data_IF_089835051550
#
_entry.id   IF_089835051550
#
_cell.length_a   1.000
_cell.length_b   1.000
_cell.length_c   1.000
_cell.angle_alpha   90.00
_cell.angle_beta   90.00
_cell.angle_gamma   90.00
#
_symmetry.space_group_name_H-M   'P 1'
#
loop_
_entity.id
_entity.type
_entity.pdbx_description
1 polymer ?
#
# COMPACT_ATOMS: atom_id res chain seq x y z
N UNK A 1 62.08 -25.98 50.37
CA UNK A 1 61.93 -27.21 49.42
C UNK A 1 60.26 -27.59 49.62
N UNK A 2 59.44 -26.93 48.99
CA UNK A 2 58.26 -26.90 48.77
C UNK A 2 56.86 -27.16 47.64
N UNK A 3 57.16 -28.05 46.85
CA UNK A 3 56.96 -27.13 45.37
C UNK A 3 55.55 -27.00 45.23
N UNK A 4 54.59 -26.34 45.08
CA UNK A 4 52.93 -26.39 44.39
C UNK A 4 52.74 -25.75 43.46
N UNK A 5 52.73 -26.63 42.72
CA UNK A 5 52.13 -26.77 41.22
C UNK A 5 50.60 -26.34 41.57
N UNK A 6 50.29 -25.25 40.54
CA UNK A 6 49.23 -24.71 40.90
C UNK A 6 48.30 -24.66 39.47
N UNK A 7 47.31 -25.71 38.78
CA UNK A 7 46.55 -26.02 38.02
C UNK A 7 46.05 -24.99 37.35
N UNK A 8 46.52 -24.34 36.40
CA UNK A 8 45.22 -23.53 35.56
C UNK A 8 44.17 -24.28 35.05
N UNK A 9 42.92 -23.76 35.59
CA UNK A 9 41.83 -23.96 34.75
C UNK A 9 41.43 -23.50 33.94
N UNK A 10 41.13 -23.69 32.59
CA UNK A 10 40.71 -23.21 31.68
C UNK A 10 39.11 -22.94 31.51
N UNK A 11 38.59 -22.05 31.39
CA UNK A 11 37.62 -21.41 31.31
C UNK A 11 36.67 -21.83 29.90
N UNK A 12 36.32 -22.52 29.76
CA UNK A 12 35.35 -22.86 28.33
C UNK A 12 34.55 -21.82 28.49
N UNK A 13 34.70 -21.19 27.07
CA UNK A 13 33.83 -19.88 26.59
C UNK A 13 32.57 -20.15 25.95
N UNK A 14 31.42 -19.42 26.87
CA UNK A 14 30.38 -19.19 27.23
C UNK A 14 29.60 -19.00 25.41
N UNK A 15 29.20 -20.10 25.49
CA UNK A 15 28.10 -20.00 24.02
C UNK A 15 26.91 -19.01 24.93
N UNK A 16 27.03 -18.13 24.40
CA UNK A 16 25.98 -17.33 24.33
C UNK A 16 24.81 -17.31 23.53
N UNK A 17 23.95 -18.00 24.11
CA UNK A 17 22.52 -18.56 23.53
C UNK A 17 21.71 -17.18 23.24
N UNK A 18 21.71 -16.75 22.15
CA UNK A 18 21.14 -16.10 21.43
C UNK A 18 19.86 -16.15 22.08
N UNK A 19 19.01 -15.31 22.66
CA UNK A 19 17.49 -15.52 23.48
C UNK A 19 17.18 -14.79 22.43
N UNK A 20 16.25 -15.45 21.17
CA UNK A 20 15.41 -15.12 20.28
C UNK A 20 14.29 -14.50 21.15
N UNK A 21 14.66 -12.87 20.77
CA UNK A 21 14.11 -12.13 21.18
C UNK A 21 12.18 -12.23 20.62
N UNK A 22 11.46 -12.76 21.58
CA UNK A 22 9.60 -13.12 21.08
C UNK A 22 9.21 -11.48 20.72
N UNK A 23 9.21 -11.04 19.61
CA UNK A 23 8.59 -10.44 18.50
C UNK A 23 7.11 -10.08 18.96
N UNK A 24 6.48 -9.00 19.86
CA UNK A 24 5.13 -8.64 19.85
C UNK A 24 3.97 -9.78 18.61
N UNK A 25 3.09 -10.10 18.90
CA UNK A 25 2.13 -10.86 17.91
C UNK A 25 1.55 -10.11 17.01
N UNK A 26 1.72 -8.53 16.92
CA UNK A 26 1.47 -7.68 15.82
C UNK A 26 2.62 -7.38 14.95
N UNK A 27 3.46 -7.68 15.77
CA UNK A 27 5.21 -7.49 14.63
C UNK A 27 4.80 -8.52 13.87
N UNK A 28 4.53 -9.62 14.34
CA UNK A 28 4.89 -10.85 13.30
C UNK A 28 3.85 -10.98 12.05
N UNK A 29 2.35 -10.36 12.84
CA UNK A 29 1.52 -10.66 11.72
C UNK A 29 1.72 -9.59 10.43
N UNK A 30 2.31 -8.30 10.96
CA UNK A 30 2.91 -7.60 10.00
C UNK A 30 3.73 -8.42 9.01
N UNK A 31 5.07 -8.56 9.62
CA UNK A 31 6.02 -8.95 8.88
C UNK A 31 5.50 -10.35 7.96
N UNK A 32 4.11 -11.06 7.88
CA UNK A 32 3.67 -12.15 6.90
C UNK A 32 3.06 -11.14 6.44
N UNK A 33 2.62 -10.22 6.28
CA UNK A 33 1.93 -9.57 5.23
C UNK A 33 2.43 -9.05 4.30
N UNK A 34 3.99 -8.72 4.85
CA UNK A 34 4.58 -7.43 4.20
C UNK A 34 5.62 -8.53 3.49
N UNK A 35 6.04 -10.40 3.86
CA UNK A 35 6.50 -11.42 2.84
C UNK A 35 5.35 -11.34 1.83
N UNK A 36 4.00 -11.99 2.28
CA UNK A 36 3.24 -12.25 1.06
C UNK A 36 3.36 -10.97 0.28
N UNK A 37 3.52 -9.80 0.52
CA UNK A 37 3.31 -8.74 -0.49
C UNK A 37 4.83 -9.26 -1.52
N UNK A 38 5.65 -9.33 -1.05
CA UNK A 38 6.67 -9.72 -1.65
C UNK A 38 6.83 -10.92 -2.76
N UNK A 39 6.43 -11.97 -2.03
CA UNK A 39 6.03 -13.00 -2.78
C UNK A 39 4.92 -12.96 -4.34
N UNK A 40 4.05 -12.17 -3.94
CA UNK A 40 2.97 -12.03 -4.63
C UNK A 40 3.77 -11.58 -5.86
N UNK A 41 4.83 -9.61 -5.65
CA UNK A 41 4.92 -9.22 -6.79
C UNK A 41 6.19 -10.49 -7.50
N UNK A 42 6.91 -11.36 -6.77
CA UNK A 42 7.86 -11.92 -7.28
C UNK A 42 7.44 -13.05 -8.61
N UNK A 43 6.06 -13.86 -7.89
CA UNK A 43 5.43 -14.88 -7.95
C UNK A 43 3.84 -15.11 -8.63
N UNK A 44 3.77 -13.75 -8.45
CA UNK A 44 2.14 -13.59 -8.71
C UNK A 44 1.13 -14.38 -7.76
N UNK A 45 0.06 -13.68 -7.86
CA UNK A 45 -0.85 -14.24 -6.33
C UNK A 45 -1.31 -15.47 -6.80
N UNK A 46 -1.27 -16.36 -7.76
CA UNK A 46 -2.15 -18.02 -7.79
C UNK A 46 -0.89 -18.47 -7.45
N UNK A 47 0.30 -18.86 -7.62
CA UNK A 47 1.59 -19.05 -7.21
C UNK A 47 1.42 -19.14 -5.86
N UNK A 48 1.18 -18.54 -4.57
CA UNK A 48 1.80 -18.54 -3.82
C UNK A 48 1.23 -19.68 -2.71
N UNK A 49 2.28 -20.19 -2.11
CA UNK A 49 2.02 -21.26 -1.09
C UNK A 49 2.39 -20.25 0.49
N UNK A 50 1.90 -20.63 1.21
CA UNK A 50 2.02 -20.55 2.55
C UNK A 50 3.51 -20.65 3.17
N UNK A 51 4.31 -22.11 2.60
CA UNK A 51 5.61 -22.07 2.92
C UNK A 51 6.28 -20.94 1.77
N UNK A 52 6.05 -20.64 0.88
CA UNK A 52 7.25 -19.47 0.44
C UNK A 52 6.72 -18.24 1.34
N UNK A 53 5.83 -17.74 1.71
CA UNK A 53 5.63 -16.58 2.44
C UNK A 53 6.52 -16.90 4.40
N UNK A 54 6.29 -17.81 4.49
CA UNK A 54 6.59 -18.22 5.96
C UNK A 54 8.56 -18.08 5.69
N UNK A 55 8.86 -18.62 4.41
CA UNK A 55 10.36 -18.95 4.46
C UNK A 55 10.70 -17.67 4.23
N UNK A 56 9.85 -16.21 3.02
CA UNK A 56 10.41 -15.07 2.97
C UNK A 56 10.49 -14.82 4.26
N UNK A 57 9.45 -14.67 4.91
CA UNK A 57 9.21 -14.14 6.54
C UNK A 57 9.92 -14.23 7.38
N UNK A 58 11.21 -15.63 7.60
CA UNK A 58 11.97 -16.29 8.13
C UNK A 58 11.43 -16.65 9.64
N UNK A 59 10.00 -17.16 9.79
CA UNK A 59 8.85 -17.53 10.23
C UNK A 59 8.00 -19.11 10.15
N UNK A 60 7.78 -19.82 11.00
CA UNK A 60 7.44 -21.15 10.49
C UNK A 60 6.07 -20.91 10.05
N UNK A 61 5.45 -22.26 9.34
CA UNK A 61 4.05 -22.25 8.94
C UNK A 61 3.18 -22.40 10.04
N UNK A 62 3.55 -22.96 11.62
CA UNK A 62 2.84 -22.92 12.74
C UNK A 62 2.47 -21.65 13.45
N UNK A 63 3.46 -20.58 13.30
CA UNK A 63 3.28 -19.04 13.49
C UNK A 63 2.10 -18.33 12.51
N UNK A 64 2.29 -18.75 10.88
CA UNK A 64 1.50 -18.25 10.01
C UNK A 64 0.05 -19.02 10.18
N UNK A 65 -0.12 -20.00 10.66
CA UNK A 65 -1.64 -20.79 10.86
C UNK A 65 -1.58 -19.81 11.78
N UNK A 66 -1.36 -19.68 13.35
CA UNK A 66 -1.73 -19.14 14.80
C UNK A 66 -2.14 -17.57 14.54
N UNK A 67 -1.79 -16.97 13.35
CA UNK A 67 -2.10 -15.63 12.84
C UNK A 67 -3.30 -15.42 11.74
N UNK A 68 -3.50 -16.31 11.01
CA UNK A 68 -4.10 -16.56 9.90
C UNK A 68 -5.09 -17.42 8.97
N UNK A 69 -4.56 -18.76 9.98
CA UNK A 69 -5.26 -19.84 10.02
C UNK A 69 -5.58 -20.51 8.91
N UNK A 70 -5.34 -19.65 7.60
CA UNK A 70 -5.30 -20.53 5.74
C UNK A 70 -4.37 -19.39 5.29
N UNK A 71 -4.03 -19.90 3.90
CA UNK A 71 -2.92 -19.18 2.83
C UNK A 71 -4.51 -17.63 2.34
N UNK A 72 -5.98 -18.47 2.09
CA UNK A 72 -6.46 -17.48 2.06
C UNK A 72 -6.77 -16.20 2.66
N UNK A 73 -6.74 -16.48 4.17
CA UNK A 73 -7.26 -15.59 5.08
C UNK A 73 -5.86 -14.64 5.11
N UNK A 74 -4.84 -15.23 4.91
CA UNK A 74 -4.00 -14.35 4.94
C UNK A 74 -3.73 -13.64 3.50
N UNK A 75 -4.27 -14.10 2.22
CA UNK A 75 -4.52 -13.07 1.10
C UNK A 75 -5.44 -12.03 1.48
N UNK A 76 -6.12 -12.57 1.96
CA UNK A 76 -7.32 -11.27 2.15
C UNK A 76 -7.09 -10.38 3.44
N UNK A 77 -6.39 -10.40 3.80
CA UNK A 77 -5.96 -9.87 4.94
C UNK A 77 -4.59 -8.54 4.50
N UNK A 78 -3.70 -9.28 3.72
CA UNK A 78 -2.88 -8.94 2.69
C UNK A 78 -3.63 -7.81 2.25
N UNK A 79 -4.86 -8.26 1.15
CA UNK A 79 -5.91 -7.30 0.40
C UNK A 79 -5.96 -6.12 1.41
N UNK A 80 -6.85 -6.38 2.53
CA UNK A 80 -6.97 -4.98 3.27
C UNK A 80 -5.78 -4.44 3.42
N UNK A 81 -5.20 -4.39 3.94
CA UNK A 81 -3.87 -4.24 4.08
C UNK A 81 -3.74 -2.83 3.20
N UNK A 82 -3.29 -3.67 1.81
CA UNK A 82 -3.15 -2.57 0.89
C UNK A 82 -3.87 -1.71 -0.05
N UNK A 83 -5.23 -1.84 0.86
CA UNK A 83 -6.60 -1.07 0.48
C UNK A 83 -6.62 0.10 1.43
N UNK A 84 -6.43 -0.32 2.41
CA UNK A 84 -6.83 0.72 3.65
C UNK A 84 -5.45 1.70 3.74
N UNK A 85 -4.42 1.02 3.55
CA UNK A 85 -3.12 1.95 3.13
C UNK A 85 -3.59 2.78 2.05
N UNK A 86 -3.50 2.29 1.39
CA UNK A 86 -3.85 3.57 0.20
C UNK A 86 -4.98 4.23 0.45
N UNK A 87 -6.40 4.08 0.26
CA UNK A 87 -7.61 4.60 0.25
C UNK A 87 -7.50 5.51 1.85
N UNK A 88 -6.77 4.58 3.27
CA UNK A 88 -6.82 5.56 4.10
C UNK A 88 -6.00 6.71 3.85
N UNK A 89 -5.37 6.65 3.50
CA UNK A 89 -4.20 8.17 3.32
C UNK A 89 -4.81 9.09 2.30
N UNK A 90 -5.55 8.34 1.13
CA UNK A 90 -6.13 9.53 0.65
C UNK A 90 -7.43 10.05 1.39
N UNK A 91 -8.14 9.28 1.72
CA UNK A 91 -9.21 10.16 2.80
C UNK A 91 -8.61 10.76 3.68
N UNK A 92 -7.48 10.98 4.48
CA UNK A 92 -7.14 11.72 5.41
C UNK A 92 -6.70 12.92 4.88
N UNK A 93 -5.89 12.98 3.89
CA UNK A 93 -5.77 14.12 3.15
C UNK A 93 -6.98 14.77 2.45
N UNK A 94 -8.07 14.21 2.19
CA UNK A 94 -9.02 14.53 1.37
C UNK A 94 -9.98 15.15 2.70
N UNK A 95 -9.75 14.48 3.70
CA UNK A 95 -10.41 15.41 4.74
C UNK A 95 -9.96 15.82 5.98
N UNK A 96 -8.70 16.35 5.62
CA UNK A 96 -7.09 16.93 6.43
C UNK A 96 -7.58 18.58 6.73
N UNK A 97 -7.92 18.62 8.39
CA UNK A 97 -8.17 20.08 8.37
C UNK A 97 -6.60 20.99 8.41
N UNK A 98 -5.61 20.36 8.47
CA UNK A 98 -4.37 20.24 8.35
C UNK A 98 -4.08 21.27 7.18
N UNK A 99 -5.00 20.73 5.74
CA UNK A 99 -4.70 21.81 4.31
C UNK A 99 -5.95 22.47 4.52
N UNK A 100 -6.06 23.34 5.14
CA UNK A 100 -6.86 24.45 4.86
C UNK A 100 -7.25 24.66 3.21
N UNK A 101 -6.65 25.22 2.33
CA UNK A 101 -6.60 25.49 0.83
C UNK A 101 -6.78 23.93 0.19
N UNK A 102 -8.00 24.64 -0.91
CA UNK A 102 -8.24 23.05 -1.22
C UNK A 102 -7.80 23.10 -2.85
N UNK A 103 -6.67 23.84 -3.33
CA UNK A 103 -5.59 23.64 -4.32
C UNK A 103 -4.63 23.20 -3.58
N UNK A 104 -4.02 23.10 -2.59
CA UNK A 104 -3.08 22.87 -1.73
C UNK A 104 -3.37 21.58 -1.61
N UNK A 105 -4.60 20.92 -1.00
CA UNK A 105 -5.18 20.01 -0.55
C UNK A 105 -5.29 18.84 -1.89
N UNK A 106 -5.53 19.34 -2.76
CA UNK A 106 -5.24 18.63 -4.29
C UNK A 106 -4.47 18.35 -4.35
N UNK A 107 -3.35 19.36 -4.54
CA UNK A 107 -1.52 18.65 -4.92
C UNK A 107 -1.12 17.80 -4.04
N UNK A 108 -1.80 18.00 -2.57
CA UNK A 108 -1.01 16.69 -1.94
C UNK A 108 -1.57 15.53 -2.26
N UNK A 109 -3.09 15.42 -2.58
CA UNK A 109 -3.58 14.24 -3.11
C UNK A 109 -2.91 13.52 -4.04
N UNK A 110 -2.37 14.79 -4.97
CA UNK A 110 -1.59 13.69 -5.90
C UNK A 110 -0.10 13.29 -5.55
N UNK A 111 0.40 14.09 -5.15
CA UNK A 111 1.89 13.96 -4.39
C UNK A 111 1.83 12.24 -3.96
N UNK A 112 0.50 12.23 -2.62
CA UNK A 112 0.58 10.74 -2.32
C UNK A 112 0.06 9.75 -3.53
N UNK A 113 -0.88 10.08 -4.41
CA UNK A 113 -1.12 8.95 -5.15
C UNK A 113 0.00 8.72 -6.10
N UNK A 114 0.96 9.87 -6.90
CA UNK A 114 2.24 9.42 -7.26
C UNK A 114 3.15 9.60 -6.65
N UNK A 115 3.48 9.71 -5.67
CA UNK A 115 4.46 9.85 -4.48
C UNK A 115 4.80 7.94 -4.70
N UNK A 116 6.08 8.38 -4.25
CA UNK A 116 7.33 6.87 -3.49
C UNK A 116 6.32 5.68 -3.03
N UNK A 117 5.56 6.25 -2.09
CA UNK A 117 4.82 5.28 -0.86
C UNK A 117 3.88 4.36 -2.17
N UNK A 118 3.30 5.13 -2.95
CA UNK A 118 2.33 4.37 -3.15
C UNK A 118 2.44 3.51 -4.63
N UNK A 119 3.79 4.18 -5.43
CA UNK A 119 3.88 4.01 -6.53
C UNK A 119 5.36 2.98 -6.75
N UNK A 120 5.48 2.13 -5.43
CA UNK A 120 6.72 0.78 -5.21
C UNK A 120 5.82 0.18 -5.83
N UNK A 121 6.58 -0.89 -7.15
CA UNK A 121 6.31 -1.24 -8.06
C UNK A 121 6.11 -2.78 -7.20
N UNK A 122 6.41 -3.11 -6.07
CA UNK A 122 5.94 -4.22 -5.00
C UNK A 122 4.24 -4.07 -5.14
N UNK A 123 3.83 -2.77 -4.35
CA UNK A 123 2.87 -2.62 -4.05
C UNK A 123 1.61 -2.42 -5.15
N UNK A 124 2.30 -1.80 -6.31
CA UNK A 124 1.53 -1.57 -7.65
C UNK A 124 1.31 -3.20 -8.01
N UNK A 125 2.23 -4.33 -8.19
CA UNK A 125 1.95 -5.47 -8.75
C UNK A 125 1.05 -6.15 -8.03
N UNK A 126 0.88 -5.96 -6.47
CA UNK A 126 -0.08 -6.61 -5.90
C UNK A 126 -1.51 -6.12 -6.02
N UNK A 127 -1.81 -4.92 -6.21
CA UNK A 127 -2.54 -4.26 -6.56
C UNK A 127 -3.58 -5.00 -7.74
N UNK A 128 -3.10 -4.81 -8.82
CA UNK A 128 -3.05 -5.56 -10.13
C UNK A 128 -3.64 -6.83 -10.25
N UNK A 129 -2.66 -7.63 -9.36
CA UNK A 129 -3.05 -8.92 -9.61
C UNK A 129 -4.14 -9.39 -8.14
N UNK A 130 -4.50 -8.74 -7.68
CA UNK A 130 -5.72 -8.67 -6.97
C UNK A 130 -6.83 -8.17 -7.97
N UNK A 131 -6.47 -7.28 -8.88
CA UNK A 131 -7.69 -6.53 -9.39
C UNK A 131 -8.00 -7.83 -10.70
N UNK A 132 -7.26 -8.42 -11.11
CA UNK A 132 -6.90 -9.40 -12.42
C UNK A 132 -8.12 -10.50 -11.74
N UNK A 133 -8.38 -11.12 -10.27
CA UNK A 133 -8.85 -11.75 -9.79
C UNK A 133 -10.49 -11.31 -9.36
N UNK A 134 -10.39 -10.46 -9.32
CA UNK A 134 -11.35 -9.66 -8.94
C UNK A 134 -13.21 -10.11 -9.38
N UNK A 135 -12.97 -10.36 -10.57
CA UNK A 135 -14.47 -11.39 -11.66
C UNK A 135 -14.46 -12.45 -10.91
N UNK A 136 -13.35 -13.61 -10.66
CA UNK A 136 -13.22 -15.21 -10.22
C UNK A 136 -13.01 -14.88 -8.48
N UNK A 137 -13.50 -13.91 -7.87
CA UNK A 137 -13.36 -14.28 -6.25
C UNK A 137 -14.24 -12.67 -5.91
N UNK A 138 -15.42 -13.08 -5.55
CA UNK A 138 -16.49 -11.79 -5.17
C UNK A 138 -15.77 -11.22 -4.22
N UNK A 139 -15.23 -11.93 -3.25
CA UNK A 139 -14.44 -11.17 -1.87
C UNK A 139 -13.63 -10.46 -1.74
N UNK A 140 -12.87 -10.71 -3.19
CA UNK A 140 -11.70 -9.41 -3.99
C UNK A 140 -12.61 -8.41 -3.68
N UNK A 141 -13.32 -8.35 -4.54
CA UNK A 141 -14.05 -7.17 -4.90
C UNK A 141 -14.60 -6.70 -4.04
N UNK A 142 -15.51 -7.52 -3.12
CA UNK A 142 -16.34 -7.09 -1.59
C UNK A 142 -15.01 -6.24 -1.21
N UNK A 143 -13.75 -6.69 -0.63
CA UNK A 143 -12.81 -5.88 0.05
C UNK A 143 -12.71 -4.82 -0.33
N UNK A 144 -12.22 -4.65 -1.32
CA UNK A 144 -12.14 -3.40 -2.42
C UNK A 144 -13.17 -2.58 -2.52
N UNK A 145 -14.07 -2.93 -2.75
CA UNK A 145 -15.62 -2.04 -3.09
C UNK A 145 -15.45 -1.36 -1.82
N UNK A 146 -15.64 -1.81 -0.53
CA UNK A 146 -16.27 -0.54 0.64
C UNK A 146 -15.16 0.45 1.00
N UNK A 147 -13.83 -0.21 0.91
CA UNK A 147 -12.86 1.65 1.14
C UNK A 147 -12.88 2.72 -0.07
N UNK A 148 -13.08 1.73 -1.86
CA UNK A 148 -13.00 2.50 -3.09
C UNK A 148 -14.44 3.49 -2.84
N UNK A 149 -15.27 2.87 -1.97
CA UNK A 149 -17.32 3.72 -2.23
C UNK A 149 -16.78 5.05 -1.57
N UNK A 150 -16.00 4.70 -0.28
CA UNK A 150 -15.29 5.64 0.69
C UNK A 150 -15.13 6.68 0.01
N UNK A 151 -13.49 6.40 -0.33
CA UNK A 151 -12.66 7.39 -1.36
C UNK A 151 -13.09 7.89 -2.16
N UNK A 152 -14.06 7.09 -2.72
CA UNK A 152 -14.67 7.90 -4.20
C UNK A 152 -15.94 8.83 -3.55
N UNK A 153 -16.31 8.69 -2.47
CA UNK A 153 -17.38 9.83 -2.34
C UNK A 153 -16.80 10.92 -1.32
N UNK A 154 -15.48 11.16 -0.84
CA UNK A 154 -14.51 11.80 -0.43
C UNK A 154 -14.07 12.88 -1.37
N UNK A 155 -13.63 12.25 -2.44
CA UNK A 155 -13.28 12.64 -3.54
C UNK A 155 -13.87 13.63 -4.32
N UNK A 156 -15.44 13.25 -4.74
CA UNK A 156 -16.70 13.77 -4.95
C UNK A 156 -17.10 14.50 -3.91
N UNK A 157 -16.97 14.79 -2.51
CA UNK A 157 -17.04 15.70 -1.99
C UNK A 157 -15.69 17.28 -2.26
N UNK A 158 -14.63 16.72 -2.19
CA UNK A 158 -13.41 18.06 -2.52
C UNK A 158 -13.55 18.67 -3.97
N UNK A 159 -13.96 17.78 -4.88
CA UNK A 159 -14.27 18.31 -5.79
C UNK A 159 -15.69 19.17 -6.13
N UNK A 160 -16.42 19.16 -5.35
CA UNK A 160 -17.50 19.72 -5.12
C UNK A 160 -17.32 20.99 -4.45
N UNK A 161 -16.59 21.06 -2.93
CA UNK A 161 -16.31 22.33 -2.54
C UNK A 161 -15.25 22.73 -3.57
N UNK A 162 -14.23 22.48 -4.10
CA UNK A 162 -13.34 23.22 -5.10
C UNK A 162 -14.16 24.33 -6.28
N UNK A 163 -15.65 23.10 -6.81
CA UNK A 163 -16.42 23.96 -7.79
C UNK A 163 -17.07 25.19 -7.30
N UNK A 164 -17.64 25.08 -5.88
CA UNK A 164 -18.14 26.11 -5.30
C UNK A 164 -17.21 26.97 -5.22
N UNK A 165 -16.55 27.45 -4.32
CA UNK A 165 -15.30 27.89 -4.04
C UNK A 165 -14.72 28.83 -5.49
N UNK A 166 -14.41 27.60 -6.69
CA UNK A 166 -13.94 28.77 -7.64
C UNK A 166 -15.33 29.13 -8.64
N UNK A 167 -16.39 28.89 -8.31
CA UNK A 167 -17.49 29.53 -9.53
C UNK A 167 -17.52 28.55 -10.67
N UNK A 168 -17.04 27.04 -10.77
CA UNK A 168 -16.47 26.63 -11.68
C UNK A 168 -18.66 26.11 -12.51
N UNK A 169 -18.47 26.39 -13.64
CA UNK A 169 -20.07 26.50 -14.54
C UNK A 169 -19.79 24.83 -15.24
N UNK A 170 -20.67 24.07 -15.23
CA UNK A 170 -20.64 22.76 -16.72
C UNK A 170 -20.45 21.65 -16.15
N UNK A 171 -19.33 22.12 -14.89
CA UNK A 171 -18.66 21.18 -14.61
C UNK A 171 -19.66 19.77 -13.16
N UNK A 172 -19.74 19.00 -13.68
CA UNK A 172 -20.25 17.85 -12.35
C UNK A 172 -18.93 17.07 -11.76
N UNK A 173 -19.16 17.01 -9.79
CA UNK A 173 -18.26 16.50 -9.51
C UNK A 173 -18.08 15.16 -9.38
N UNK A 174 -19.10 14.50 -9.67
CA UNK A 174 -18.84 12.98 -9.68
C UNK A 174 -18.46 12.10 -11.23
N UNK A 175 -18.59 12.81 -12.08
CA UNK A 175 -18.11 12.64 -13.39
C UNK A 175 -16.79 12.61 -13.26
N UNK A 176 -16.08 13.88 -12.50
CA UNK A 176 -15.31 14.39 -12.95
C UNK A 176 -13.83 13.60 -12.10
N UNK A 177 -14.96 13.24 -10.92
CA UNK A 177 -14.28 12.08 -9.43
C UNK A 177 -13.85 11.27 -10.21
N UNK A 178 -15.16 9.92 -11.31
CA UNK A 178 -14.65 9.18 -11.57
C UNK A 178 -13.66 9.32 -12.47
N UNK A 179 -13.59 10.11 -13.87
CA UNK A 179 -12.83 10.49 -14.30
C UNK A 179 -11.48 10.53 -13.86
N UNK A 180 -10.64 11.28 -12.88
CA UNK A 180 -10.05 11.28 -12.31
C UNK A 180 -9.49 9.89 -11.56
N UNK A 181 -10.01 9.50 -11.13
CA UNK A 181 -9.90 8.33 -10.68
C UNK A 181 -9.37 7.00 -11.99
N UNK A 182 -10.02 7.24 -12.60
CA UNK A 182 -9.83 6.18 -13.57
C UNK A 182 -8.52 6.47 -14.48
N UNK A 183 -8.10 7.74 -14.25
CA UNK A 183 -6.89 8.23 -15.06
C UNK A 183 -6.09 8.11 -13.96
N UNK A 184 -5.86 8.03 -12.66
CA UNK A 184 -4.38 7.35 -11.67
C UNK A 184 -4.57 6.53 -12.11
N UNK A 185 -5.34 5.34 -12.06
CA UNK A 185 -5.35 3.90 -12.23
C UNK A 185 -4.43 3.64 -13.57
N UNK A 186 -5.08 4.24 -14.08
CA UNK A 186 -4.38 4.09 -16.23
C UNK A 186 -2.86 4.72 -15.49
N UNK A 187 -2.56 5.49 -15.23
CA UNK A 187 -1.06 6.02 -14.37
C UNK A 187 -0.25 4.83 -14.13
N UNK A 188 -1.25 4.35 -12.64
CA UNK A 188 -0.40 3.28 -12.09
C UNK A 188 -0.19 2.14 -12.78
N UNK A 189 -1.11 1.69 -14.14
CA UNK A 189 -0.93 0.67 -14.41
C UNK A 189 0.37 1.03 -15.51
N UNK A 190 0.11 1.86 -16.35
CA UNK A 190 1.69 2.50 -17.19
C UNK A 190 2.77 2.46 -16.44
N UNK A 191 2.88 3.09 -15.57
CA UNK A 191 3.96 3.19 -14.30
C UNK A 191 4.43 1.49 -14.32
N UNK A 192 3.82 0.54 -13.76
CA UNK A 192 3.77 -0.67 -13.36
C UNK A 192 4.72 -1.50 -14.71
N UNK A 193 3.81 -1.33 -15.88
CA UNK A 193 3.92 -2.31 -16.88
C UNK A 193 4.93 -1.56 -17.96
N UNK A 194 4.84 -0.24 -18.50
CA UNK A 194 5.54 0.46 -19.52
C UNK A 194 6.32 1.80 -18.76
N UNK A 195 7.27 1.01 -17.53
CA UNK A 195 8.20 2.12 -17.10
C UNK A 195 9.29 2.89 -17.79
N UNK A 196 9.75 2.56 -19.08
CA UNK A 196 10.41 3.34 -19.85
C UNK A 196 9.63 4.11 -20.69
N UNK A 197 8.28 4.06 -20.78
CA UNK A 197 7.46 5.05 -21.55
C UNK A 197 6.78 6.15 -20.60
N UNK A 198 6.34 5.74 -19.33
CA UNK A 198 6.08 6.81 -18.74
C UNK A 198 6.99 6.87 -17.35
N UNK A 199 7.24 7.81 -17.25
CA UNK A 199 8.00 8.50 -15.91
C UNK A 199 6.75 8.95 -14.64
N UNK A 200 7.23 8.51 -13.23
CA UNK A 200 6.22 9.42 -12.46
C UNK A 200 6.35 10.90 -12.20
N UNK A 201 7.25 11.80 -12.65
CA UNK A 201 7.30 13.32 -13.30
C UNK A 201 6.34 13.39 -14.19
N UNK A 202 6.10 12.56 -15.64
CA UNK A 202 5.66 12.41 -16.61
C UNK A 202 3.92 11.69 -16.17
N UNK A 203 3.71 11.13 -15.55
CA UNK A 203 2.30 10.66 -15.05
C UNK A 203 2.07 11.88 -13.52
N UNK A 204 2.74 12.72 -13.05
CA UNK A 204 2.35 13.45 -12.19
C UNK A 204 1.99 15.27 -13.19
N UNK A 205 2.52 14.81 -14.30
CA UNK A 205 2.16 16.27 -15.49
C UNK A 205 0.82 15.77 -15.47
N UNK A 206 0.71 15.04 -16.45
CA UNK A 206 -0.51 14.52 -16.88
C UNK A 206 -1.53 14.35 -15.59
N UNK A 207 -1.38 14.08 -14.62
CA UNK A 207 -3.05 14.24 -13.52
C UNK A 207 -2.53 15.92 -13.19
N UNK A 208 -1.67 16.01 -13.34
CA UNK A 208 -2.13 18.22 -12.75
C UNK A 208 -2.74 18.63 -14.03
N UNK A 209 -2.46 18.13 -15.41
CA UNK A 209 -2.55 19.21 -16.72
C UNK A 209 -4.28 18.37 -16.73
N UNK A 210 -4.46 17.70 -16.12
CA UNK A 210 -6.20 17.34 -16.16
C UNK A 210 -6.75 18.39 -15.18
N UNK A 211 -6.73 18.18 -14.22
CA UNK A 211 -7.24 18.90 -12.98
C UNK A 211 -7.33 20.26 -12.80
N UNK A 212 -5.47 20.98 -13.82
CA UNK A 212 -5.72 22.52 -14.38
C UNK A 212 -6.82 22.96 -15.14
N UNK A 213 -7.37 21.67 -16.19
CA UNK A 213 -8.10 22.02 -17.19
C UNK A 213 -9.58 22.21 -16.09
N UNK A 214 -9.97 21.51 -15.62
CA UNK A 214 -10.65 21.59 -14.81
C UNK A 214 -11.06 22.49 -13.82
N UNK A 215 -9.98 22.72 -12.96
CA UNK A 215 -9.57 23.67 -12.01
C UNK A 215 -8.61 24.80 -11.79
N UNK A 216 -9.00 25.85 -13.01
CA UNK A 216 -8.03 26.45 -13.06
C UNK A 216 -7.65 27.76 -12.81
N UNK A 217 -8.21 27.75 -11.65
CA UNK A 217 -7.83 29.11 -10.37
C UNK A 217 -7.58 28.37 -9.14
N UNK A 218 -7.26 26.68 -8.48
CA UNK A 218 -6.94 25.98 -7.70
C UNK A 218 -5.54 25.25 -8.54
N UNK A 219 -5.12 24.91 -9.43
CA UNK A 219 -3.77 24.42 -9.84
C UNK A 219 -3.39 25.24 -11.15
N UNK A 220 -1.97 25.58 -10.84
CA UNK A 220 -1.34 26.22 -11.81
C UNK A 220 -0.91 25.28 -12.21
#
# INVERSE_FOLDING_TARGET
MTDTSGAVVAALPDTGSKRRQIRPKAERRQQLIDATIRCIAQHGLSAITMQMVTREAGLSVGIANLHFESKDNLLKETLRFVAEEYHGGQIEIMEGEDIPDLGERLDALLDFQLGRGVTQRQKMSVWFAYYGEAGARPVYQKIVSTVDRLAAQKLEALFTDIIREGGYQGVDARELATGYSALIDGLHLGLLVTPRELSKRRARTVARDFLRRAFPRHID
#
